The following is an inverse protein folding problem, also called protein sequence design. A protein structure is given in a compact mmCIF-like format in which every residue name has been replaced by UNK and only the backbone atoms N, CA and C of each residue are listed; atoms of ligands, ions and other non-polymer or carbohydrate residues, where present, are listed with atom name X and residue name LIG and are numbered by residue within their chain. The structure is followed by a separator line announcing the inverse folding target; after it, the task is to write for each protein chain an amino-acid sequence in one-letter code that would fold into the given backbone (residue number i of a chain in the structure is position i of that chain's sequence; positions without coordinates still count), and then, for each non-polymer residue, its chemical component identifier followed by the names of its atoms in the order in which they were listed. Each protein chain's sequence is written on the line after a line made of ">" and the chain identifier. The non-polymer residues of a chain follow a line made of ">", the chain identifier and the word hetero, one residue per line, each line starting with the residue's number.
data_IF_835951386122
#
_entry.id   IF_835951386122
#
_cell.length_a   1.000
_cell.length_b   1.000
_cell.length_c   1.000
_cell.angle_alpha   90.00
_cell.angle_beta   90.00
_cell.angle_gamma   90.00
#
_symmetry.space_group_name_H-M   'P 1'
#
loop_
_entity.id
_entity.type
_entity.pdbx_description
1 polymer ?
#
# COMPACT_ATOMS: atom_id res chain seq x y z
N UNK A 1 -9.66 -17.11 9.72
CA UNK A 1 -8.88 -16.98 8.19
C UNK A 1 -7.75 -17.60 7.90
N UNK A 2 -7.89 -18.15 6.50
CA UNK A 2 -6.61 -18.74 6.16
C UNK A 2 -5.60 -17.64 5.55
N UNK A 3 -4.27 -18.16 6.19
CA UNK A 3 -3.11 -17.80 6.18
C UNK A 3 -2.26 -18.05 5.13
N UNK A 4 -3.22 -18.08 4.02
CA UNK A 4 -2.30 -18.62 2.94
C UNK A 4 -1.97 -17.17 2.35
N UNK A 5 -1.02 -16.80 2.07
CA UNK A 5 -0.22 -15.34 2.21
C UNK A 5 -0.25 -15.30 0.78
N UNK A 6 -0.61 -15.93 -0.57
CA UNK A 6 -0.94 -15.68 -1.94
C UNK A 6 -2.34 -15.43 -2.19
N UNK A 7 -3.46 -15.70 -1.25
CA UNK A 7 -4.63 -15.62 -1.04
C UNK A 7 -5.00 -14.15 -0.77
N UNK A 8 -4.14 -13.87 0.63
CA UNK A 8 -4.21 -12.45 0.98
C UNK A 8 -3.54 -11.82 0.04
N UNK A 9 -2.75 -11.52 -0.41
CA UNK A 9 -1.69 -10.87 -1.95
C UNK A 9 -2.85 -10.68 -3.04
N UNK A 10 -3.39 -11.63 -3.43
CA UNK A 10 -4.23 -11.53 -4.10
C UNK A 10 -5.55 -10.68 -3.68
N UNK A 11 -6.30 -10.86 -2.29
CA UNK A 11 -7.15 -9.84 -2.27
C UNK A 11 -6.52 -8.47 -2.05
N UNK A 12 -5.45 -8.35 -1.29
CA UNK A 12 -5.26 -7.10 -1.54
C UNK A 12 -4.96 -6.06 -2.40
N UNK A 13 -4.55 -7.04 -3.67
CA UNK A 13 -4.15 -6.58 -5.07
C UNK A 13 -5.44 -6.18 -5.55
N UNK A 14 -6.73 -6.60 -5.67
CA UNK A 14 -7.97 -6.19 -5.80
C UNK A 14 -8.56 -4.62 -5.22
N UNK A 15 -8.80 -5.22 -4.60
CA UNK A 15 -8.87 -4.23 -3.25
C UNK A 15 -8.11 -2.76 -3.85
N UNK A 16 -6.96 -2.70 -3.66
CA UNK A 16 -6.09 -1.40 -4.31
C UNK A 16 -6.36 -1.29 -6.15
N UNK A 17 -6.46 -1.84 -6.52
CA UNK A 17 -6.58 -1.78 -8.17
C UNK A 17 -8.25 -1.26 -7.93
N UNK A 18 -9.43 -1.92 -7.79
CA UNK A 18 -10.50 -1.43 -7.69
C UNK A 18 -10.42 0.53 -6.58
N UNK A 19 -9.87 0.68 -5.51
CA UNK A 19 -9.12 2.31 -5.50
C UNK A 19 -8.97 3.36 -6.50
N UNK A 20 -7.88 2.88 -6.83
CA UNK A 20 -7.08 3.04 -8.05
C UNK A 20 -7.85 3.51 -9.31
N UNK A 21 -8.99 2.75 -9.72
CA UNK A 21 -9.52 2.69 -11.06
C UNK A 21 -8.38 2.04 -12.11
N UNK A 22 -7.53 1.17 -11.50
CA UNK A 22 -6.45 0.58 -12.66
C UNK A 22 -6.72 -0.82 -13.03
N UNK A 23 -6.03 -1.64 -13.84
CA UNK A 23 -6.10 -3.27 -14.15
C UNK A 23 -4.77 -3.30 -13.25
N UNK A 24 -3.52 -2.87 -13.41
CA UNK A 24 -2.19 -3.20 -13.23
C UNK A 24 -1.14 -1.94 -12.50
N UNK A 25 -0.65 -2.70 -11.67
CA UNK A 25 0.35 -1.35 -11.50
C UNK A 25 2.02 -2.20 -12.04
N UNK A 26 2.76 -1.34 -12.60
CA UNK A 26 4.24 -1.73 -13.16
C UNK A 26 5.08 -2.01 -12.66
N UNK A 27 5.09 -0.99 -11.37
CA UNK A 27 6.31 -0.89 -10.46
C UNK A 27 5.10 -0.65 -8.79
N UNK A 28 6.00 -1.16 -7.67
CA UNK A 28 6.20 -0.57 -6.18
C UNK A 28 7.42 -0.40 -5.83
N UNK A 29 7.50 0.24 -4.62
CA UNK A 29 8.65 1.27 -4.49
C UNK A 29 8.05 1.41 -2.98
N UNK A 30 9.12 0.61 -1.95
CA UNK A 30 8.87 0.57 -0.78
C UNK A 30 9.89 1.75 0.15
N UNK A 31 9.24 2.57 0.90
CA UNK A 31 10.29 3.57 1.72
C UNK A 31 10.77 3.40 2.90
N UNK A 32 11.97 3.41 3.42
CA UNK A 32 12.06 3.22 4.45
C UNK A 32 11.83 4.49 5.16
N UNK A 33 12.58 4.39 6.59
CA UNK A 33 12.66 5.44 7.81
C UNK A 33 13.90 6.46 7.25
N UNK A 34 12.63 8.14 7.29
CA UNK A 34 13.27 8.89 7.02
C UNK A 34 13.15 9.36 5.18
N UNK A 35 12.52 8.46 4.67
CA UNK A 35 12.39 8.79 2.79
C UNK A 35 10.98 9.16 2.44
N UNK A 36 9.60 9.55 3.67
CA UNK A 36 8.00 10.14 2.95
C UNK A 36 8.07 10.98 2.46
N UNK A 37 9.23 12.20 2.69
CA UNK A 37 9.01 13.62 2.24
C UNK A 37 9.82 13.26 0.59
N UNK A 38 10.82 12.12 0.15
CA UNK A 38 11.16 11.98 -1.02
C UNK A 38 9.74 11.35 -2.15
N UNK A 39 8.48 10.43 -1.38
CA UNK A 39 7.58 10.24 -2.17
C UNK A 39 6.57 11.66 -2.58
N UNK A 40 7.27 12.32 -2.42
CA UNK A 40 6.30 13.66 -2.85
C UNK A 40 6.84 13.97 -4.01
N UNK A 41 8.02 14.10 -4.30
CA UNK A 41 9.13 14.06 -5.64
C UNK A 41 8.40 13.16 -6.77
N UNK A 42 7.61 12.30 -6.31
CA UNK A 42 7.27 11.15 -7.29
C UNK A 42 5.75 11.71 -8.12
N UNK A 43 4.98 12.78 -7.61
CA UNK A 43 3.85 13.63 -8.16
C UNK A 43 2.78 13.42 -7.14
N UNK A 44 1.39 13.65 -7.72
CA UNK A 44 0.46 13.42 -7.16
C UNK A 44 0.08 12.10 -7.19
N UNK A 45 -0.69 11.56 -5.86
CA UNK A 45 -0.84 10.23 -6.00
C UNK A 45 -2.55 10.15 -6.59
N UNK A 46 -2.29 9.32 -7.30
CA UNK A 46 -4.09 9.05 -7.73
C UNK A 46 -5.13 8.37 -6.41
N UNK A 47 -4.32 7.91 -5.31
CA UNK A 47 -4.86 6.97 -4.37
C UNK A 47 -4.35 7.38 -3.22
N UNK A 48 -4.55 7.92 -2.50
CA UNK A 48 -3.71 7.56 -0.80
C UNK A 48 -4.45 6.25 0.25
N UNK A 49 -4.28 5.86 0.69
CA UNK A 49 -4.91 4.97 1.12
C UNK A 49 -4.21 4.41 2.80
N UNK A 50 -4.98 3.75 3.77
CA UNK A 50 -4.05 3.29 5.12
C UNK A 50 -3.67 1.95 4.51
N UNK A 51 -2.80 1.50 4.65
CA UNK A 51 -2.31 -0.08 4.83
C UNK A 51 -2.97 -0.87 5.56
N UNK A 52 -4.07 -0.27 6.50
CA UNK A 52 -5.10 -1.47 7.05
C UNK A 52 -6.11 -1.61 6.56
N UNK A 53 -6.73 -0.73 5.86
CA UNK A 53 -7.54 -1.06 5.04
C UNK A 53 -7.80 -2.24 3.32
N UNK A 54 -5.92 -2.45 3.59
CA UNK A 54 -6.16 -3.63 2.41
C UNK A 54 -5.94 -4.94 3.28
N UNK A 55 -6.55 -5.81 3.03
CA UNK A 55 -6.53 -7.26 3.24
C UNK A 55 -5.26 -7.66 3.94
N UNK A 56 -5.08 -8.52 4.52
CA UNK A 56 -3.46 -9.02 5.25
C UNK A 56 -2.45 -8.18 5.62
N UNK A 57 -2.81 -6.33 5.54
CA UNK A 57 -1.94 -5.65 6.37
C UNK A 57 -2.70 -5.54 7.89
N UNK A 58 -1.47 -5.78 8.78
CA UNK A 58 -1.43 -5.23 9.96
C UNK A 58 -0.91 -3.80 10.37
N UNK A 59 -1.74 -3.02 11.11
CA UNK A 59 -1.42 -1.85 11.57
C UNK A 59 0.18 -1.99 11.96
N UNK A 60 0.94 -0.34 10.94
CA UNK A 60 2.66 -0.02 11.90
C UNK A 60 2.70 0.34 13.03
N UNK A 61 3.41 -1.08 13.45
CA UNK A 61 4.11 -0.79 14.97
C UNK A 61 4.92 0.09 14.94
N UNK A 62 5.97 0.27 13.54
CA UNK A 62 6.87 1.62 13.90
C UNK A 62 6.42 3.04 13.80
N UNK A 63 6.82 3.83 15.11
CA UNK A 63 6.91 5.09 14.89
C UNK A 63 7.22 6.32 13.57
N UNK A 64 6.61 7.18 13.27
CA UNK A 64 7.24 7.54 11.85
C UNK A 64 6.47 7.04 11.04
N UNK A 65 6.22 5.50 10.50
CA UNK A 65 5.66 4.97 9.22
C UNK A 65 4.25 5.36 9.61
N UNK A 66 3.69 6.55 7.98
CA UNK A 66 2.19 6.41 8.50
C UNK A 66 1.44 5.36 7.82
N UNK A 67 2.18 4.62 7.55
CA UNK A 67 1.34 3.10 6.75
C UNK A 67 0.13 3.37 5.96
N UNK A 68 0.83 4.12 4.55
CA UNK A 68 0.13 4.74 3.66
C UNK A 68 0.72 4.20 2.41
N UNK A 69 -0.20 3.67 1.10
CA UNK A 69 0.05 3.07 0.00
C UNK A 69 -0.58 4.92 -0.72
N UNK A 70 0.22 4.98 -1.66
CA UNK A 70 0.15 6.60 -2.86
C UNK A 70 0.59 5.87 -4.09
#
# INVERSE_FOLDING_TARGET
>A
MSNDAFALAGAAAEELRARASVDSFDVAIVLGSGWVPAADALGSPVVDVLVTELPGFAPPAAEGHAGRVR
#
